data_IF_070134471673
#
_entry.id   IF_070134471673
#
_cell.length_a   1.000
_cell.length_b   1.000
_cell.length_c   1.000
_cell.angle_alpha   90.00
_cell.angle_beta   90.00
_cell.angle_gamma   90.00
#
_symmetry.space_group_name_H-M   'P 1'
#
loop_
_entity.id
_entity.type
_entity.pdbx_description
1 polymer ?
#
# COMPACT_ATOMS: atom_id res chain seq x y z
N UNK A 1 -3.88 -16.95 16.31
CA UNK A 1 -3.46 -17.30 15.00
C UNK A 1 -1.77 -17.29 15.09
N UNK A 2 -1.85 -18.40 13.90
CA UNK A 2 -0.08 -18.70 13.51
C UNK A 2 0.61 -17.13 12.44
N UNK A 3 1.66 -17.34 13.01
CA UNK A 3 2.76 -16.48 11.96
C UNK A 3 3.63 -16.99 11.41
N UNK A 4 4.00 -17.17 9.98
CA UNK A 4 5.17 -18.37 9.45
C UNK A 4 5.72 -16.42 8.98
N UNK A 5 7.18 -16.62 9.33
CA UNK A 5 8.31 -15.43 9.09
C UNK A 5 8.93 -16.44 7.63
N UNK A 6 8.56 -15.58 6.00
CA UNK A 6 9.32 -16.03 5.24
C UNK A 6 10.46 -14.87 4.98
N UNK A 7 10.70 -14.24 5.74
CA UNK A 7 11.85 -13.30 5.38
C UNK A 7 13.01 -14.08 6.40
N UNK A 8 14.32 -14.17 5.82
CA UNK A 8 15.20 -14.91 5.95
C UNK A 8 16.40 -14.18 7.93
N UNK A 9 16.45 -14.82 8.74
CA UNK A 9 17.14 -13.89 9.97
C UNK A 9 18.05 -12.78 9.91
N UNK A 10 18.82 -13.27 8.73
CA UNK A 10 19.76 -12.21 8.19
C UNK A 10 19.20 -10.75 7.80
N UNK A 11 17.92 -10.70 7.53
CA UNK A 11 17.43 -9.57 6.79
C UNK A 11 17.12 -7.91 7.30
N UNK A 12 18.16 -7.78 8.72
CA UNK A 12 17.98 -6.56 8.98
C UNK A 12 19.53 -5.68 8.29
N UNK A 13 20.85 -6.88 8.24
CA UNK A 13 21.77 -6.40 7.79
C UNK A 13 21.16 -6.26 6.46
N UNK A 14 20.45 -7.00 5.75
CA UNK A 14 20.12 -7.00 4.22
C UNK A 14 19.29 -5.76 3.54
N UNK A 15 18.10 -5.58 5.01
CA UNK A 15 17.45 -4.33 4.38
C UNK A 15 18.29 -2.79 4.83
N UNK A 16 18.93 -2.95 5.95
CA UNK A 16 20.29 -2.01 5.91
C UNK A 16 21.15 -1.70 4.64
N UNK A 17 21.44 -2.99 4.16
CA UNK A 17 22.17 -3.42 2.53
C UNK A 17 21.72 -2.80 1.94
N UNK A 18 20.18 -2.91 1.45
CA UNK A 18 19.45 -2.59 0.63
C UNK A 18 18.82 -1.04 0.51
N UNK A 19 18.34 -0.59 1.55
CA UNK A 19 18.41 0.56 2.30
C UNK A 19 19.85 1.73 1.43
N UNK A 20 20.69 1.21 2.01
CA UNK A 20 22.50 2.15 1.77
C UNK A 20 22.55 2.07 0.35
N UNK A 21 22.06 0.87 -0.38
CA UNK A 21 22.21 1.34 -1.60
C UNK A 21 21.17 1.97 -2.82
N UNK A 22 19.85 2.07 -1.97
CA UNK A 22 19.20 2.42 -3.00
C UNK A 22 18.84 3.99 -2.54
N UNK A 23 19.55 4.28 -1.40
CA UNK A 23 19.39 5.92 -0.82
C UNK A 23 21.48 6.26 -1.66
N UNK A 24 22.16 5.77 -2.05
CA UNK A 24 22.93 5.83 -2.83
C UNK A 24 22.45 5.98 -4.35
N UNK A 25 21.96 5.15 -4.71
CA UNK A 25 21.43 5.42 -6.39
C UNK A 25 20.72 6.40 -6.34
N UNK A 26 19.60 7.01 -5.73
CA UNK A 26 18.39 7.81 -4.97
C UNK A 26 18.72 9.26 -4.88
N UNK A 27 20.03 9.42 -4.33
CA UNK A 27 20.75 10.76 -4.10
C UNK A 27 21.59 11.25 -5.59
N UNK A 28 22.46 9.82 -5.77
CA UNK A 28 23.13 9.95 -7.19
C UNK A 28 22.25 10.36 -8.08
N UNK A 29 21.00 10.10 -8.42
CA UNK A 29 20.38 10.64 -9.80
C UNK A 29 20.02 12.06 -9.82
N UNK A 30 19.59 12.10 -11.00
CA UNK A 30 18.97 13.55 -11.70
C UNK A 30 17.86 13.29 -12.41
N UNK A 31 16.51 13.58 -11.65
CA UNK A 31 16.27 13.95 -10.60
C UNK A 31 16.30 13.29 -9.50
N UNK A 32 16.96 13.54 -8.26
CA UNK A 32 17.02 12.69 -7.08
C UNK A 32 15.71 12.13 -6.47
N UNK A 33 15.86 10.95 -6.50
CA UNK A 33 14.08 10.33 -5.61
C UNK A 33 14.87 9.13 -4.67
N UNK A 34 13.94 9.12 -3.75
CA UNK A 34 14.01 7.96 -2.82
C UNK A 34 12.41 6.78 -2.87
N UNK A 35 12.32 5.99 -2.79
CA UNK A 35 11.09 5.04 -2.89
C UNK A 35 10.37 5.40 -1.44
N UNK A 36 9.39 5.24 -1.50
CA UNK A 36 8.17 5.49 -0.53
C UNK A 36 8.04 4.39 0.13
N UNK A 37 8.56 2.95 -0.42
CA UNK A 37 8.96 2.19 0.65
C UNK A 37 9.40 2.26 1.82
N UNK A 38 10.34 3.18 1.76
CA UNK A 38 11.33 3.62 3.05
C UNK A 38 10.81 4.34 3.85
N UNK A 39 9.33 4.91 3.97
CA UNK A 39 8.81 5.28 4.99
C UNK A 39 7.93 4.95 6.10
N UNK A 40 7.98 3.10 5.69
CA UNK A 40 7.39 2.95 6.63
C UNK A 40 8.23 2.09 7.98
N UNK A 41 8.95 2.76 8.65
CA UNK A 41 9.96 2.39 9.70
C UNK A 41 8.25 2.29 10.97
N UNK A 42 8.90 2.24 12.03
CA UNK A 42 8.04 2.04 13.44
C UNK A 42 7.48 3.65 13.43
N UNK A 43 8.27 4.88 13.18
CA UNK A 43 7.80 5.91 13.63
C UNK A 43 6.94 6.48 12.38
N UNK A 44 7.24 6.23 11.15
CA UNK A 44 6.25 6.85 9.51
C UNK A 44 5.65 5.68 9.94
N UNK A 45 5.00 4.49 10.43
CA UNK A 45 3.87 3.64 10.41
C UNK A 45 2.66 4.55 11.57
N UNK A 46 3.47 4.77 12.69
CA UNK A 46 3.04 5.50 13.58
C UNK A 46 1.86 7.04 12.88
N UNK A 47 2.61 7.91 11.92
CA UNK A 47 2.34 8.76 11.38
C UNK A 47 1.01 8.63 10.55
N UNK A 48 1.50 7.51 9.50
CA UNK A 48 0.39 7.29 8.61
C UNK A 48 -0.31 7.13 9.23
N UNK A 49 -0.34 5.84 10.51
CA UNK A 49 -2.06 5.77 11.41
C UNK A 49 -2.28 7.33 11.69
N UNK A 50 -2.46 8.11 12.35
CA UNK A 50 -2.71 9.65 12.42
C UNK A 50 -2.94 9.99 10.87
N UNK A 51 -2.56 9.74 10.03
CA UNK A 51 -2.45 10.64 8.89
C UNK A 51 -4.70 9.89 8.44
N UNK A 52 -4.47 8.35 8.18
CA UNK A 52 -5.29 7.52 7.75
C UNK A 52 -6.53 8.28 8.51
N UNK A 53 -6.74 8.92 10.12
CA UNK A 53 -7.89 8.70 10.72
C UNK A 53 -8.03 10.58 10.57
N UNK A 54 -6.92 12.02 10.36
CA UNK A 54 -6.97 12.61 10.04
C UNK A 54 -8.52 13.07 8.91
N UNK A 55 -8.78 14.46 9.02
CA UNK A 55 -10.38 14.81 8.71
C UNK A 55 -10.30 15.36 7.31
N UNK A 56 -8.82 15.75 6.80
CA UNK A 56 -8.35 16.22 5.41
C UNK A 56 -8.13 14.70 4.60
N UNK A 57 -7.80 13.56 5.31
CA UNK A 57 -7.60 12.63 4.52
C UNK A 57 -8.72 11.55 4.00
N UNK A 58 -9.87 12.09 3.34
CA UNK A 58 -10.72 10.97 3.00
C UNK A 58 -10.67 9.57 3.01
N UNK A 59 -9.87 8.90 2.31
CA UNK A 59 -9.46 7.72 1.46
C UNK A 59 -10.05 6.64 2.32
N UNK A 60 -9.36 6.78 3.29
CA UNK A 60 -9.57 5.41 4.35
C UNK A 60 -11.11 5.64 4.54
N UNK A 61 -11.80 6.32 5.33
CA UNK A 61 -13.12 6.82 5.41
C UNK A 61 -13.84 6.76 4.68
N UNK A 62 -13.48 6.77 2.95
CA UNK A 62 -14.65 6.43 2.21
C UNK A 62 -14.69 4.69 1.56
N UNK A 63 -12.97 3.90 1.68
CA UNK A 63 -13.32 3.27 1.87
C UNK A 63 -13.99 2.50 2.54
N UNK A 64 -13.88 2.45 4.00
CA UNK A 64 -14.31 1.59 5.10
C UNK A 64 -15.64 1.82 4.66
N UNK A 65 -15.93 2.96 4.51
CA UNK A 65 -18.04 3.13 4.53
C UNK A 65 -18.48 2.04 3.36
N UNK A 66 -17.33 1.92 1.89
CA UNK A 66 -17.94 1.47 0.91
C UNK A 66 -17.93 -0.19 1.15
N UNK A 67 -17.00 -0.83 2.01
CA UNK A 67 -16.85 -2.35 2.27
C UNK A 67 -17.53 -2.46 3.65
N UNK A 68 -17.99 -1.18 4.13
CA UNK A 68 -18.90 -1.76 5.31
C UNK A 68 -20.94 -1.93 4.55
N UNK A 69 -20.60 -1.29 3.77
CA UNK A 69 -22.12 -1.06 3.11
C UNK A 69 -21.83 -2.59 1.81
N UNK A 70 -21.22 -2.71 1.31
CA UNK A 70 -21.42 -4.01 0.44
C UNK A 70 -20.23 -5.18 0.60
N UNK A 71 -19.70 -5.09 2.07
CA UNK A 71 -19.18 -6.41 1.95
C UNK A 71 -20.37 -7.65 2.23
N UNK A 72 -21.78 -7.99 2.29
CA UNK A 72 -22.97 -8.83 1.89
C UNK A 72 -22.92 -8.61 0.66
N UNK A 73 -22.96 -7.95 -0.21
CA UNK A 73 -22.87 -8.14 -1.49
C UNK A 73 -21.63 -9.00 -2.26
N UNK A 74 -20.38 -8.47 -2.18
CA UNK A 74 -19.40 -8.95 -2.09
C UNK A 74 -18.95 -10.43 -1.34
N UNK A 75 -19.60 -11.15 -0.42
CA UNK A 75 -20.03 -12.34 -0.14
C UNK A 75 -20.75 -12.87 -1.15
N UNK A 76 -22.20 -13.10 -1.40
CA UNK A 76 -23.17 -13.45 -1.63
C UNK A 76 -22.83 -13.32 -3.54
N UNK A 77 -22.03 -12.95 -4.20
CA UNK A 77 -21.60 -12.91 -5.31
C UNK A 77 -20.41 -14.03 -5.29
N UNK A 78 -19.62 -14.08 -4.42
CA UNK A 78 -18.42 -15.14 -4.65
C UNK A 78 -19.20 -16.51 -4.04
N UNK A 79 -20.27 -16.16 -3.41
CA UNK A 79 -20.85 -17.59 -2.86
C UNK A 79 -20.15 -18.98 -2.80
N UNK A 80 -19.08 -19.23 -1.57
CA UNK A 80 -18.32 -20.35 -1.47
C UNK A 80 -18.60 -20.89 0.25
N UNK A 81 -18.51 -22.08 0.41
CA UNK A 81 -18.86 -22.63 1.38
C UNK A 81 -17.18 -23.07 2.29
N UNK A 82 -16.39 -22.54 1.72
CA UNK A 82 -15.20 -22.69 2.03
C UNK A 82 -14.47 -21.89 1.41
N UNK A 83 -13.78 -20.59 1.94
CA UNK A 83 -13.19 -19.61 1.27
C UNK A 83 -11.60 -19.18 1.34
N UNK A 84 -10.68 -19.20 0.95
CA UNK A 84 -9.19 -17.79 1.18
C UNK A 84 -9.34 -16.79 0.91
N UNK A 85 -9.18 -16.05 2.16
CA UNK A 85 -9.21 -14.44 2.08
C UNK A 85 -7.58 -14.37 2.16
N UNK A 86 -6.96 -13.49 1.20
CA UNK A 86 -5.76 -13.16 1.12
C UNK A 86 -5.35 -11.12 0.89
N UNK A 87 -4.09 -11.13 1.91
CA UNK A 87 -4.50 -9.65 1.70
C UNK A 87 -2.88 -9.42 1.60
N UNK A 88 -3.06 -7.83 0.67
CA UNK A 88 -1.73 -7.65 0.67
C UNK A 88 -1.86 -6.62 1.03
N UNK A 89 -0.56 -6.65 1.98
CA UNK A 89 -0.24 -5.31 3.02
C UNK A 89 -1.39 -5.00 3.91
N UNK A 90 -1.53 -5.78 4.71
CA UNK A 90 -3.25 -6.09 5.78
C UNK A 90 -3.15 -5.21 6.85
N UNK A 91 -1.86 -4.02 7.05
CA UNK A 91 -1.63 -3.14 8.23
C UNK A 91 -2.64 -3.70 9.21
N UNK A 92 -3.21 -2.75 9.75
CA UNK A 92 -3.89 -3.43 11.44
C UNK A 92 -5.04 -4.15 11.41
N UNK A 93 -5.81 -4.57 9.86
CA UNK A 93 -6.46 -5.58 10.04
C UNK A 93 -8.31 -4.92 10.08
N UNK A 94 -8.47 -3.59 10.33
CA UNK A 94 -9.97 -2.87 10.61
C UNK A 94 -10.86 -3.19 9.57
N UNK A 95 -10.04 -3.11 7.87
CA UNK A 95 -10.90 -3.34 7.15
C UNK A 95 -11.10 -4.83 5.98
N UNK A 96 -10.40 -5.35 6.40
CA UNK A 96 -10.19 -6.91 6.50
C UNK A 96 -11.26 -7.46 7.50
N UNK A 97 -11.34 -6.57 8.67
CA UNK A 97 -12.57 -7.38 9.69
C UNK A 97 -13.72 -7.29 8.99
N UNK A 98 -14.39 -6.65 8.04
CA UNK A 98 -15.56 -5.55 7.36
C UNK A 98 -16.12 -6.60 6.32
N UNK A 99 -15.15 -7.35 5.67
CA UNK A 99 -15.28 -8.34 4.81
C UNK A 99 -15.10 -9.43 5.32
N UNK A 100 -14.43 -9.89 6.28
CA UNK A 100 -14.30 -11.33 6.89
C UNK A 100 -15.90 -11.52 7.78
N UNK A 101 -16.02 -10.11 8.54
CA UNK A 101 -17.28 -10.28 8.97
C UNK A 101 -18.59 -10.85 8.04
N UNK A 102 -18.86 -10.20 6.76
CA UNK A 102 -19.56 -9.88 6.09
C UNK A 102 -19.70 -11.60 5.36
N UNK A 103 -18.62 -12.31 5.34
CA UNK A 103 -18.77 -14.16 4.97
C UNK A 103 -19.05 -14.74 5.86
N UNK A 104 -18.54 -14.36 6.72
CA UNK A 104 -18.82 -15.52 8.50
C UNK A 104 -20.24 -15.07 8.53
N UNK A 105 -21.21 -13.95 8.63
CA UNK A 105 -22.89 -14.05 8.44
C UNK A 105 -23.50 -14.42 7.69
N UNK A 106 -22.56 -15.07 6.33
CA UNK A 106 -23.06 -16.19 5.34
C UNK A 106 -23.11 -17.53 5.83
N UNK A 107 -22.63 -17.78 6.81
CA UNK A 107 -21.98 -19.14 7.18
C UNK A 107 -21.04 -20.11 6.42
N UNK A 108 -19.95 -18.47 5.54
CA UNK A 108 -18.94 -18.77 5.36
C UNK A 108 -17.64 -19.62 6.09
N UNK A 109 -16.90 -20.72 6.16
CA UNK A 109 -16.02 -20.34 6.31
C UNK A 109 -14.65 -20.03 6.00
N UNK A 110 -13.53 -19.40 6.68
CA UNK A 110 -12.63 -18.14 6.46
C UNK A 110 -11.30 -18.63 6.55
N UNK A 111 -10.45 -18.62 5.78
CA UNK A 111 -8.87 -19.15 5.94
C UNK A 111 -8.27 -17.42 5.71
N UNK A 112 -8.05 -16.63 6.68
CA UNK A 112 -7.59 -15.54 6.24
C UNK A 112 -6.00 -15.83 5.99
N UNK A 113 -5.56 -15.10 5.49
CA UNK A 113 -3.63 -14.74 5.43
C UNK A 113 -3.82 -13.60 4.54
N UNK A 114 -3.11 -12.69 6.02
CA UNK A 114 -2.79 -11.42 5.88
C UNK A 114 -1.40 -11.94 5.23
N UNK A 115 -0.75 -10.86 4.19
CA UNK A 115 0.77 -11.19 4.59
C UNK A 115 1.04 -9.63 4.12
N UNK A 116 2.25 -9.01 4.87
CA UNK A 116 2.71 -7.99 5.37
C UNK A 116 4.46 -8.36 5.11
N UNK A 117 4.86 -6.83 5.07
CA UNK A 117 6.85 -7.17 5.36
C UNK A 117 6.65 -7.03 6.88
N UNK A 118 5.86 -5.91 7.55
CA UNK A 118 6.23 -6.01 9.17
C UNK A 118 5.70 -7.11 9.74
N UNK A 119 6.20 -7.97 10.55
CA UNK A 119 5.68 -8.26 11.76
C UNK A 119 5.07 -7.58 12.65
N UNK A 120 5.43 -6.56 13.11
CA UNK A 120 4.32 -5.59 13.64
C UNK A 120 2.90 -5.43 13.55
N UNK A 121 2.75 -5.55 12.22
CA UNK A 121 1.21 -5.25 11.78
C UNK A 121 0.49 -6.60 11.65
N UNK A 122 1.45 -7.81 11.88
CA UNK A 122 0.82 -8.70 12.10
C UNK A 122 0.25 -9.13 13.74
N UNK A 123 1.25 -8.35 14.32
CA UNK A 123 0.63 -8.58 15.56
C UNK A 123 -0.55 -7.07 15.98
N UNK A 124 -1.04 -6.33 15.41
CA UNK A 124 -2.14 -5.48 15.61
C UNK A 124 -3.12 -6.01 14.80
N UNK A 125 -3.02 -6.64 13.71
CA UNK A 125 -4.09 -7.40 13.38
C UNK A 125 -4.29 -8.59 14.01
N UNK A 126 -3.83 -9.54 14.80
CA UNK A 126 -4.32 -10.45 15.41
C UNK A 126 -4.87 -9.75 16.56
N UNK A 127 -5.34 -8.73 17.15
CA UNK A 127 -5.64 -8.02 18.21
C UNK A 127 -7.05 -7.35 18.17
N UNK A 128 -7.33 -7.26 16.82
CA UNK A 128 -8.43 -7.14 16.12
C UNK A 128 -9.35 -7.92 15.53
N UNK A 129 -8.79 -9.19 15.17
CA UNK A 129 -9.51 -10.38 14.33
C UNK A 129 -9.03 -11.47 15.29
N UNK A 130 -10.31 -12.12 15.78
CA UNK A 130 -10.29 -13.20 16.38
C UNK A 130 -10.45 -14.59 15.92
N UNK A 131 -9.57 -15.72 16.19
CA UNK A 131 -9.53 -17.18 15.35
C UNK A 131 -10.91 -17.64 16.13
N UNK A 132 -12.37 -18.48 14.94
CA UNK A 132 -12.83 -19.06 15.51
C UNK A 132 -12.97 -20.40 14.85
N UNK A 133 -14.04 -21.30 15.16
CA UNK A 133 -14.41 -22.34 13.88
C UNK A 133 -14.45 -21.97 12.84
N UNK A 134 -15.34 -21.13 12.20
CA UNK A 134 -15.41 -20.66 10.54
C UNK A 134 -14.41 -19.60 10.70
N UNK A 135 -13.09 -19.49 11.45
CA UNK A 135 -12.47 -18.34 11.35
C UNK A 135 -10.62 -19.32 11.60
N UNK A 136 -10.22 -19.03 10.09
CA UNK A 136 -8.76 -19.57 10.54
C UNK A 136 -7.95 -18.04 10.31
N UNK A 137 -7.08 -18.19 11.21
CA UNK A 137 -6.19 -16.76 10.50
C UNK A 137 -4.38 -17.24 10.27
N UNK A 138 -3.97 -17.17 9.40
CA UNK A 138 -2.32 -17.34 9.10
C UNK A 138 -1.90 -16.26 8.65
N UNK A 139 -0.67 -15.39 9.36
CA UNK A 139 -0.27 -14.37 8.90
C UNK A 139 1.16 -15.05 7.82
N UNK A 140 1.49 -14.20 7.17
CA UNK A 140 2.66 -14.75 6.43
C UNK A 140 3.40 -12.95 6.03
N UNK A 141 4.64 -13.17 7.17
CA UNK A 141 5.72 -11.81 6.88
C UNK A 141 6.62 -12.41 5.74
N UNK A 142 6.10 -11.32 5.00
CA UNK A 142 6.92 -11.53 3.54
C UNK A 142 6.62 -10.13 2.49
N UNK A 143 7.17 -9.91 1.14
CA UNK A 143 6.77 -9.40 0.38
C UNK A 143 5.66 -10.36 -0.12
N UNK A 144 4.82 -9.27 -1.17
CA UNK A 144 3.32 -9.73 -1.49
C UNK A 144 3.34 -11.36 -2.47
N UNK A 145 4.43 -11.07 -3.50
CA UNK A 145 4.66 -12.19 -4.51
C UNK A 145 5.17 -12.77 -3.60
N UNK A 146 5.90 -13.25 -2.76
CA UNK A 146 6.66 -14.50 -2.27
C UNK A 146 5.73 -15.46 -1.30
N UNK A 147 4.86 -13.82 -0.59
CA UNK A 147 3.79 -14.61 0.57
C UNK A 147 2.55 -15.39 -0.47
N UNK A 148 2.31 -14.82 -1.49
CA UNK A 148 1.06 -15.34 -1.96
C UNK A 148 1.70 -16.84 -2.47
N UNK A 149 2.59 -16.57 -3.50
CA UNK A 149 3.25 -17.92 -3.81
C UNK A 149 3.42 -19.02 -2.84
N UNK A 150 3.44 -18.87 -1.60
CA UNK A 150 4.03 -19.60 -0.56
C UNK A 150 2.16 -20.69 -0.13
N UNK A 151 1.14 -19.55 -0.45
CA UNK A 151 -0.42 -20.21 -0.53
C UNK A 151 -0.61 -21.18 -1.10
N UNK A 152 0.16 -21.08 -2.47
CA UNK A 152 -0.22 -22.02 -3.73
C UNK A 152 -0.18 -23.82 -3.27
N UNK A 153 0.49 -24.10 -2.57
CA UNK A 153 0.55 -25.51 -2.01
C UNK A 153 -0.79 -25.75 -0.84
N UNK A 154 -0.92 -24.67 -0.28
CA UNK A 154 -2.20 -24.95 0.81
C UNK A 154 -3.11 -25.43 0.61
N UNK A 155 -3.55 -25.26 -0.09
CA UNK A 155 -5.57 -24.95 -0.10
C UNK A 155 -5.98 -25.25 -1.90
N UNK A 156 -6.53 -25.44 -2.04
CA UNK A 156 -6.97 -25.95 -3.28
C UNK A 156 -8.76 -24.84 -3.58
N UNK A 157 -9.33 -24.06 -2.66
CA UNK A 157 -10.05 -23.06 -2.33
C UNK A 157 -9.80 -21.88 -2.95
N UNK A 158 -11.01 -21.71 -3.60
CA UNK A 158 -11.45 -20.16 -4.37
C UNK A 158 -10.97 -19.46 -3.57
N UNK A 159 -9.92 -18.18 -4.40
CA UNK A 159 -9.27 -17.19 -2.99
C UNK A 159 -9.64 -16.21 -3.87
N UNK A 160 -9.97 -14.95 -2.93
CA UNK A 160 -10.04 -13.42 -2.74
C UNK A 160 -8.94 -13.24 -2.24
N UNK A 161 -8.37 -12.35 -3.07
CA UNK A 161 -6.88 -11.09 -3.06
C UNK A 161 -7.64 -10.05 -2.49
N UNK A 162 -7.39 -9.48 -1.74
CA UNK A 162 -7.61 -8.16 -1.36
C UNK A 162 -6.28 -7.26 -1.41
N UNK A 163 -6.52 -6.30 -2.17
CA UNK A 163 -5.67 -5.43 -2.74
C UNK A 163 -6.20 -3.77 -2.11
N UNK A 164 -5.99 -3.48 -1.00
CA UNK A 164 -6.81 -2.20 -0.59
C UNK A 164 -6.04 -0.77 -0.25
N UNK A 165 -6.98 0.43 0.01
CA UNK A 165 -6.12 1.33 0.60
C UNK A 165 -5.57 2.35 -0.62
N UNK A 166 -6.06 2.24 -1.86
CA UNK A 166 -5.39 2.56 -3.12
C UNK A 166 -4.05 2.09 -3.35
N UNK A 167 -3.64 1.60 -2.20
CA UNK A 167 -1.79 0.66 -2.87
C UNK A 167 -1.47 0.55 -4.28
N UNK A 168 -2.21 0.34 -5.15
CA UNK A 168 -2.09 0.20 -6.59
C UNK A 168 -1.43 1.66 -7.27
N UNK A 169 -1.97 2.55 -6.85
CA UNK A 169 -1.72 4.02 -6.87
C UNK A 169 -0.43 4.61 -6.55
N UNK A 170 0.78 3.85 -5.86
CA UNK A 170 1.87 3.83 -5.60
C UNK A 170 2.74 3.47 -6.93
N UNK A 171 1.91 2.30 -8.00
CA UNK A 171 2.55 2.32 -9.00
C UNK A 171 2.55 2.97 -10.15
N UNK A 172 3.68 3.65 -10.66
CA UNK A 172 3.54 4.21 -12.08
C UNK A 172 2.98 2.99 -12.68
N UNK A 173 2.34 3.68 -14.18
CA UNK A 173 1.20 2.70 -14.94
C UNK A 173 2.22 1.24 -15.66
N UNK A 174 3.54 1.47 -15.73
CA UNK A 174 3.88 0.32 -16.36
C UNK A 174 4.29 -0.56 -15.06
N UNK A 175 4.81 -0.51 -13.82
CA UNK A 175 4.77 -0.98 -12.72
C UNK A 175 3.25 -1.69 -12.51
N UNK A 176 1.90 -0.99 -12.59
CA UNK A 176 0.89 -1.60 -12.62
C UNK A 176 0.44 -2.71 -12.95
N UNK A 177 1.01 -2.35 -14.16
CA UNK A 177 0.36 -3.50 -15.20
C UNK A 177 0.91 -4.91 -15.78
N UNK A 178 2.27 -4.60 -14.79
CA UNK A 178 3.56 -5.72 -14.12
C UNK A 178 2.53 -6.17 -13.01
N UNK A 179 2.48 -5.29 -12.31
CA UNK A 179 1.76 -5.96 -10.76
C UNK A 179 0.55 -6.63 -11.35
N UNK A 180 -0.04 -6.52 -11.92
CA UNK A 180 -1.42 -6.97 -12.10
C UNK A 180 -1.06 -7.82 -12.85
N UNK A 181 -0.45 -8.09 -13.90
CA UNK A 181 -0.01 -9.64 -14.43
C UNK A 181 0.56 -10.64 -13.84
N UNK A 182 1.47 -10.58 -12.65
CA UNK A 182 2.08 -11.01 -11.19
C UNK A 182 0.83 -11.53 -10.73
N UNK A 183 0.21 -11.16 -10.47
CA UNK A 183 -1.22 -11.28 -9.62
C UNK A 183 -2.09 -12.32 -10.68
N UNK A 184 -2.32 -12.14 -11.73
CA UNK A 184 -2.81 -13.07 -12.33
C UNK A 184 -2.35 -14.32 -12.61
N UNK A 185 -1.31 -14.48 -12.81
CA UNK A 185 -0.18 -15.73 -12.97
C UNK A 185 -0.06 -16.40 -11.68
N UNK A 186 -0.10 -15.87 -10.18
CA UNK A 186 -0.22 -16.40 -9.00
C UNK A 186 -1.66 -17.18 -8.82
N UNK A 187 -2.29 -16.45 -9.66
CA UNK A 187 -4.03 -16.90 -8.79
C UNK A 187 -4.33 -18.03 -10.18
N UNK A 188 -5.68 -18.55 -9.74
CA UNK A 188 -6.26 -19.74 -10.87
C UNK A 188 -7.14 -18.95 -11.36
N UNK A 189 -7.79 -19.86 -12.27
CA UNK A 189 -9.12 -19.44 -13.12
C UNK A 189 -10.27 -19.20 -12.33
N UNK A 190 -11.46 -18.23 -12.10
CA UNK A 190 -12.49 -18.17 -11.19
C UNK A 190 -12.07 -17.49 -10.07
N UNK A 191 -10.51 -17.57 -9.90
CA UNK A 191 -10.36 -16.43 -8.27
C UNK A 191 -10.63 -14.83 -8.25
N UNK A 192 -10.29 -14.35 -7.20
CA UNK A 192 -11.09 -12.86 -7.19
C UNK A 192 -9.79 -12.18 -6.96
N UNK A 193 -10.31 -11.02 -7.56
CA UNK A 193 -9.38 -9.87 -6.54
C UNK A 193 -10.21 -8.38 -6.18
N UNK A 194 -9.88 -8.15 -5.12
CA UNK A 194 -11.00 -6.83 -4.46
C UNK A 194 -9.59 -6.06 -4.64
N UNK A 195 -9.73 -4.96 -5.66
CA UNK A 195 -8.63 -3.75 -5.52
C UNK A 195 -9.42 -2.57 -5.21
N UNK A 196 -8.73 -1.64 -4.55
CA UNK A 196 -9.06 -0.23 -4.21
C UNK A 196 -8.73 0.85 -5.15
N UNK A 197 -9.10 1.62 -5.42
CA UNK A 197 -8.70 2.68 -6.56
C UNK A 197 -9.52 3.86 -5.92
N UNK A 198 -8.12 5.15 -5.64
CA UNK A 198 -8.93 6.84 -5.76
C UNK A 198 -9.03 7.18 -6.59
N UNK A 199 -9.99 7.59 -7.00
CA UNK A 199 -10.55 8.38 -8.41
C UNK A 199 -9.80 9.92 -8.61
N UNK A 200 -9.77 10.16 -10.18
CA UNK A 200 -9.76 11.35 -10.11
C UNK A 200 -10.38 12.35 -9.77
N UNK A 201 -10.48 13.38 -9.23
CA UNK A 201 -11.78 14.27 -8.27
C UNK A 201 -10.98 15.84 -8.54
N UNK A 202 -11.87 16.68 -7.59
CA UNK A 202 -11.57 18.40 -7.69
C UNK A 202 -9.76 18.23 -6.77
N UNK A 203 -9.18 19.24 -7.61
CA UNK A 203 -7.58 18.91 -6.76
C UNK A 203 -7.85 19.70 -5.47
N UNK A 204 -8.45 20.35 -5.05
CA UNK A 204 -7.90 20.86 -3.74
C UNK A 204 -8.43 19.91 -2.67
N UNK A 205 -9.25 19.04 -2.95
CA UNK A 205 -9.51 17.72 -1.78
C UNK A 205 -8.45 16.79 -1.81
N UNK A 206 -7.99 16.29 -3.25
CA UNK A 206 -6.20 15.72 -3.08
C UNK A 206 -5.39 16.46 -2.60
N UNK A 207 -5.18 17.67 -3.41
CA UNK A 207 -4.34 18.33 -2.54
C UNK A 207 -3.96 18.31 -1.02
N UNK A 208 -5.68 18.87 -0.34
CA UNK A 208 -5.69 18.62 1.05
C UNK A 208 -5.45 17.65 1.71
N UNK A 209 -5.63 16.18 0.86
CA UNK A 209 -5.32 14.94 2.05
C UNK A 209 -3.77 14.68 1.83
N UNK A 210 -3.07 15.13 0.93
CA UNK A 210 -1.69 15.03 1.29
C UNK A 210 -1.14 15.85 1.74
N UNK A 211 -1.82 17.43 2.09
CA UNK A 211 -1.28 18.44 2.52
C UNK A 211 -1.78 19.01 3.72
N UNK A 212 -1.97 17.96 4.67
CA UNK A 212 -2.87 18.19 5.52
C UNK A 212 -3.12 19.36 6.79
N UNK A 213 -3.68 19.58 7.24
CA UNK A 213 -4.06 21.00 8.37
C UNK A 213 -2.91 20.37 9.69
N UNK A 214 -2.78 19.69 9.67
CA UNK A 214 -1.84 19.19 10.90
C UNK A 214 -1.03 19.02 10.69
N UNK A 215 -0.02 19.24 9.41
CA UNK A 215 1.20 18.73 9.17
C UNK A 215 1.65 17.53 9.60
N UNK A 216 0.89 16.58 9.51
CA UNK A 216 1.31 15.22 9.62
C UNK A 216 1.68 14.27 8.96
N UNK A 217 1.40 14.69 7.27
CA UNK A 217 1.81 14.09 5.84
C UNK A 217 3.47 15.21 6.22
N UNK A 218 4.11 16.09 6.65
CA UNK A 218 4.93 16.72 6.49
C UNK A 218 5.98 16.00 7.04
N UNK A 219 5.55 15.75 8.40
CA UNK A 219 6.09 14.97 9.55
C UNK A 219 6.72 13.52 8.78
N UNK A 220 5.10 12.74 8.19
CA UNK A 220 5.76 11.51 7.70
C UNK A 220 7.02 11.95 6.73
N UNK A 221 7.02 12.58 5.69
CA UNK A 221 7.75 12.57 4.39
C UNK A 221 9.48 13.07 5.43
N UNK A 222 9.45 14.12 6.04
CA UNK A 222 10.72 14.60 6.21
C UNK A 222 11.05 13.34 7.09
N UNK A 223 10.16 12.17 7.84
CA UNK A 223 10.68 11.31 8.68
C UNK A 223 12.09 10.10 8.03
N UNK A 224 11.94 10.26 6.65
CA UNK A 224 12.73 9.48 5.35
C UNK A 224 14.26 9.80 6.30
N UNK A 225 14.23 11.27 5.95
CA UNK A 225 16.11 12.04 6.12
C UNK A 225 16.38 11.65 7.91
N UNK A 226 15.30 11.42 8.59
CA UNK A 226 15.47 11.21 10.12
C UNK A 226 15.56 10.03 10.01
N UNK A 227 15.14 8.71 9.29
CA UNK A 227 16.23 7.25 9.49
C UNK A 227 17.02 6.90 8.52
N UNK A 228 17.64 8.08 7.64
CA UNK A 228 18.61 8.18 6.97
C UNK A 228 19.70 8.62 8.19
N UNK A 229 19.46 9.67 8.44
CA UNK A 229 20.51 10.32 9.97
C UNK A 229 20.55 9.21 10.62
N UNK A 230 19.66 8.02 11.18
CA UNK A 230 19.60 7.37 12.49
C UNK A 230 20.16 5.86 11.75
N UNK A 231 20.00 5.74 10.77
CA UNK A 231 20.58 4.27 10.13
C UNK A 231 21.81 3.88 9.41
N UNK A 232 21.87 5.77 8.75
CA UNK A 232 23.14 5.37 7.39
C UNK A 232 23.97 6.55 8.30
N UNK A 233 23.76 7.18 9.50
CA UNK A 233 24.81 8.28 9.96
C UNK A 233 24.90 8.87 8.67
N UNK A 234 23.44 10.00 7.90
CA UNK A 234 23.38 11.22 7.24
C UNK A 234 23.47 12.23 8.43
N UNK A 235 23.69 13.40 8.11
CA UNK A 235 23.85 14.63 8.33
C UNK A 235 22.70 15.79 7.95
N UNK A 236 21.46 15.00 7.70
CA UNK A 236 20.47 16.33 6.91
C UNK A 236 19.66 16.56 8.51
N UNK A 237 19.86 18.18 8.36
CA UNK A 237 19.55 19.51 8.90
C UNK A 237 17.70 19.69 8.84
N UNK A 238 17.05 19.09 9.64
CA UNK A 238 15.65 19.07 9.52
C UNK A 238 14.98 20.76 8.90
N UNK A 239 15.02 21.38 9.19
CA UNK A 239 14.58 22.64 9.34
C UNK A 239 15.71 23.80 8.06
N UNK A 240 16.68 22.97 7.30
CA UNK A 240 16.36 23.02 5.88
C UNK A 240 15.93 22.65 4.58
N UNK A 241 15.00 22.07 5.13
CA UNK A 241 14.31 21.08 4.06
C UNK A 241 12.79 21.20 4.26
N UNK A 242 11.81 21.16 3.14
CA UNK A 242 10.43 21.37 3.65
C UNK A 242 9.48 20.45 2.60
N UNK A 243 8.63 19.56 3.02
CA UNK A 243 7.28 19.22 2.31
C UNK A 243 6.80 20.22 1.56
N UNK A 244 6.60 19.19 0.07
CA UNK A 244 5.91 19.61 -1.04
C UNK A 244 5.35 18.49 -1.83
N UNK A 245 4.15 18.23 -1.45
CA UNK A 245 2.47 17.80 -2.28
C UNK A 245 2.22 18.81 -3.06
N UNK A 246 1.93 18.02 -4.16
CA UNK A 246 0.74 18.26 -5.20
C UNK A 246 0.50 17.59 -6.38
N UNK A 247 -1.14 17.85 -6.94
CA UNK A 247 -1.63 16.92 -7.34
C UNK A 247 -1.41 17.50 -8.90
N UNK A 248 -0.28 16.56 -9.82
CA UNK A 248 0.12 16.93 -11.60
C UNK A 248 -1.22 16.38 -12.11
N UNK A 249 -2.21 17.13 -12.52
CA UNK A 249 -3.24 17.10 -13.40
C UNK A 249 -2.52 16.17 -15.12
N UNK A 250 -1.67 16.37 -15.43
CA UNK A 250 -1.58 15.83 -16.55
C UNK A 250 -0.72 14.32 -16.20
N UNK A 251 0.11 14.25 -15.28
CA UNK A 251 0.25 12.56 -14.36
C UNK A 251 -0.65 11.71 -14.10
N UNK A 252 -1.97 12.61 -13.71
CA UNK A 252 -2.72 12.00 -13.02
C UNK A 252 -2.29 11.47 -11.79
N UNK A 253 -1.82 11.64 -11.25
CA UNK A 253 -0.95 11.63 -9.43
C UNK A 253 -0.70 12.39 -8.46
N UNK A 254 -0.81 12.61 -7.21
CA UNK A 254 -0.21 13.05 -6.32
C UNK A 254 0.95 12.76 -6.30
N UNK A 255 2.28 14.00 -6.05
CA UNK A 255 3.22 13.74 -6.39
C UNK A 255 4.08 14.50 -4.77
N UNK A 256 4.86 13.48 -4.31
CA UNK A 256 5.22 14.19 -3.10
C UNK A 256 6.98 14.56 -2.99
N UNK A 257 7.28 15.59 -2.24
CA UNK A 257 8.56 16.25 -2.93
C UNK A 257 9.13 16.50 -1.05
N UNK A 258 10.54 16.41 -1.32
CA UNK A 258 11.15 17.37 -0.16
C UNK A 258 11.58 18.19 -1.01
N UNK A 259 12.11 19.18 -0.80
CA UNK A 259 12.59 20.71 -1.24
C UNK A 259 13.42 21.71 -0.44
N UNK A 260 15.03 21.28 -0.31
CA UNK A 260 15.93 21.78 0.12
C UNK A 260 15.70 23.50 -0.05
N UNK A 261 15.68 24.10 1.11
CA UNK A 261 15.80 25.92 1.41
C UNK A 261 16.92 26.59 1.45
N UNK A 262 18.18 25.53 0.66
CA UNK A 262 19.50 26.27 1.12
C UNK A 262 20.36 25.15 0.18
N UNK A 263 21.23 25.92 -0.33
CA UNK A 263 22.35 25.09 -1.20
C UNK A 263 23.24 24.83 0.09
N UNK A 264 23.68 23.03 0.35
CA UNK A 264 24.38 22.22 1.22
C UNK A 264 24.77 20.88 0.73
N UNK A 265 25.25 20.49 1.38
CA UNK A 265 26.09 19.15 0.80
C UNK A 265 25.59 18.42 2.04
N UNK A 266 24.93 17.16 2.05
CA UNK A 266 24.63 16.28 3.46
C UNK A 266 25.51 14.99 3.10
N UNK A 267 26.68 14.86 4.05
CA UNK A 267 27.17 13.58 4.35
C UNK A 267 26.71 12.18 4.73
N UNK A 268 26.65 11.34 4.11
CA UNK A 268 26.48 10.23 4.68
C UNK A 268 27.29 8.85 5.11
N UNK A 269 27.66 8.97 6.49
CA UNK A 269 28.38 8.00 6.66
C UNK A 269 28.93 6.48 6.29
N UNK A 270 27.64 5.73 6.43
CA UNK A 270 27.69 5.03 5.35
C UNK A 270 27.91 4.38 4.18
N UNK A 271 28.01 5.58 3.39
CA UNK A 271 28.40 5.86 2.28
C UNK A 271 29.75 6.39 2.04
N UNK A 272 30.36 6.99 2.85
CA UNK A 272 31.52 7.64 2.94
C UNK A 272 31.24 9.18 1.84
N UNK A 273 30.47 9.50 2.02
CA UNK A 273 30.20 10.02 0.56
C UNK A 273 29.32 11.23 0.77
N UNK A 274 29.68 12.73 -0.01
CA UNK A 274 28.82 13.99 0.13
C UNK A 274 27.93 13.83 -1.03
N UNK A 275 26.49 14.20 -0.75
CA UNK A 275 25.42 14.74 -2.00
C UNK A 275 25.08 16.08 -2.00
N UNK A 276 25.66 16.76 -2.78
CA UNK A 276 25.09 18.30 -2.97
C UNK A 276 23.73 18.58 -3.19
N UNK A 277 22.86 19.41 -2.81
CA UNK A 277 21.04 19.99 -3.20
C UNK A 277 21.77 21.43 -3.10
N UNK A 278 21.38 21.86 -4.38
CA UNK A 278 21.52 23.09 -4.60
C UNK A 278 19.75 23.91 -4.17
N UNK A 279 19.95 25.32 -4.08
CA UNK A 279 18.46 25.54 -3.08
C UNK A 279 17.20 25.43 -3.98
N UNK A 280 16.44 25.40 -3.73
CA UNK A 280 15.17 24.79 -4.09
C UNK A 280 15.07 23.38 -5.13
N UNK A 281 16.17 22.87 -4.61
CA UNK A 281 16.18 21.42 -5.61
C UNK A 281 15.38 20.51 -4.58
N UNK A 282 14.62 19.59 -5.69
CA UNK A 282 13.71 18.54 -5.33
C UNK A 282 13.86 16.99 -5.19
N UNK A 283 13.81 16.81 -4.06
CA UNK A 283 13.86 15.07 -4.23
C UNK A 283 12.89 14.51 -3.71
N UNK A 284 12.47 13.93 -5.03
CA UNK A 284 10.96 12.90 -5.02
C UNK A 284 11.16 11.68 -4.09
N UNK A 285 10.13 10.94 -3.80
CA UNK A 285 9.63 10.81 -2.87
C UNK A 285 8.49 9.42 -3.33
N UNK A 286 7.90 9.87 -3.30
CA UNK A 286 6.07 9.19 -3.90
C UNK A 286 5.25 9.90 -4.96
N UNK A 287 4.58 8.96 -6.14
CA UNK A 287 3.98 9.32 -7.08
C UNK A 287 2.35 7.97 -6.59
N UNK A 288 1.29 8.84 -6.24
CA UNK A 288 0.09 8.29 -5.80
C UNK A 288 -1.02 8.64 -7.13
N UNK A 289 -0.70 7.54 -7.88
CA UNK A 289 -2.22 7.69 -9.00
C UNK A 289 -3.14 7.71 -8.80
N UNK A 290 -4.08 8.75 -9.53
CA UNK A 290 -5.27 8.40 -9.34
C UNK A 290 -5.92 8.18 -10.37
N UNK A 291 -7.14 7.16 -10.25
CA UNK A 291 -7.87 6.44 -11.69
C UNK A 291 -9.11 7.04 -12.33
N UNK A 292 -9.28 6.59 -13.12
CA UNK A 292 -10.97 7.02 -13.84
C UNK A 292 -11.28 5.92 -14.06
N UNK A 293 -12.55 5.29 -14.11
CA UNK A 293 -13.23 4.30 -14.56
C UNK A 293 -12.77 3.49 -15.22
N UNK A 294 -12.87 4.48 -16.95
CA UNK A 294 -12.19 3.80 -17.79
C UNK A 294 -11.23 3.42 -17.67
N UNK A 295 -9.91 4.08 -17.15
CA UNK A 295 -8.66 3.17 -16.67
C UNK A 295 -8.74 1.86 -16.06
N UNK A 296 -9.36 1.80 -14.89
CA UNK A 296 -9.73 0.84 -14.23
C UNK A 296 -10.11 -0.81 -15.16
N UNK A 297 -11.12 -0.14 -16.46
CA UNK A 297 -11.68 -1.00 -17.39
C UNK A 297 -10.23 -1.54 -18.39
N UNK A 298 -9.28 -0.91 -18.33
CA UNK A 298 -8.32 -0.71 -19.27
C UNK A 298 -7.85 -1.70 -18.61
N UNK A 299 -7.57 -1.61 -17.53
CA UNK A 299 -6.04 -2.12 -16.55
C UNK A 299 -7.24 -3.85 -16.53
N UNK A 300 -8.48 -3.89 -16.05
CA UNK A 300 -8.35 -5.28 -15.94
C UNK A 300 -8.40 -6.38 -17.11
N UNK A 301 -9.03 -5.28 -18.50
CA UNK A 301 -8.86 -6.01 -19.63
C UNK A 301 -7.58 -6.49 -20.19
N UNK A 302 -6.57 -5.55 -20.06
CA UNK A 302 -5.33 -5.75 -20.68
C UNK A 302 -4.25 -7.35 -19.51
N UNK A 303 -4.99 -6.99 -18.64
CA UNK A 303 -4.30 -7.58 -18.03
C UNK A 303 -4.64 -9.47 -17.16
N UNK A 304 -5.74 -9.59 -18.39
CA UNK A 304 -6.68 -10.83 -17.92
C UNK A 304 -7.64 -11.14 -17.12
N UNK A 305 -8.13 -10.06 -16.55
CA UNK A 305 -9.25 -9.60 -15.40
C UNK A 305 -10.83 -9.45 -15.83
N UNK A 306 -11.66 -9.95 -15.89
CA UNK A 306 -13.01 -9.43 -16.11
C UNK A 306 -13.33 -8.54 -14.86
N UNK A 307 -13.82 -7.56 -14.92
CA UNK A 307 -14.31 -7.02 -13.79
C UNK A 307 -16.32 -7.32 -13.72
N UNK A 308 -16.33 -7.68 -12.26
CA UNK A 308 -17.64 -8.05 -11.47
C UNK A 308 -18.51 -7.07 -11.29
N UNK A 309 -18.01 -6.20 -10.62
CA UNK A 309 -18.67 -5.51 -9.56
C UNK A 309 -17.57 -4.40 -9.26
N UNK A 310 -18.64 -3.28 -9.12
CA UNK A 310 -17.92 -1.85 -8.83
C UNK A 310 -18.28 -1.52 -7.26
N UNK A 311 -17.69 -1.15 -6.57
CA UNK A 311 -18.84 -0.61 -4.93
C UNK A 311 -18.30 0.94 -4.84
N UNK A 312 -18.93 1.83 -4.86
CA UNK A 312 -18.33 2.96 -5.04
C UNK A 312 -19.23 3.86 -3.51
N UNK A 313 -18.36 5.14 -2.96
CA UNK A 313 -19.07 6.12 -1.87
C UNK A 313 -20.22 6.84 -2.82
N UNK A 314 -20.77 7.27 -2.12
CA UNK A 314 -22.10 8.01 -2.68
C UNK A 314 -21.37 9.63 -3.16
N UNK A 315 -19.90 9.72 -3.42
CA UNK A 315 -19.23 10.75 -3.93
C UNK A 315 -18.81 10.42 -5.01
N UNK A 316 -18.43 9.77 -5.29
CA UNK A 316 -17.92 8.56 -6.19
C UNK A 316 -16.04 8.90 -6.34
N UNK A 317 -15.75 9.13 -4.85
CA UNK A 317 -14.67 9.01 -4.76
C UNK A 317 -13.55 7.94 -4.72
N UNK A 318 -13.87 6.98 -4.25
CA UNK A 318 -13.58 5.79 -4.52
C UNK A 318 -13.96 4.40 -5.06
N UNK A 319 -13.30 3.49 -5.58
CA UNK A 319 -14.11 2.40 -6.50
C UNK A 319 -13.39 0.95 -5.91
N UNK A 320 -13.86 -0.27 -4.51
CA UNK A 320 -13.30 -1.40 -4.75
C UNK A 320 -14.03 -1.89 -5.77
N UNK A 321 -12.95 -2.52 -6.83
CA UNK A 321 -13.33 -2.99 -7.80
C UNK A 321 -13.18 -4.57 -7.46
N UNK A 322 -14.03 -5.20 -8.11
CA UNK A 322 -14.20 -6.88 -8.20
C UNK A 322 -13.81 -7.52 -9.41
N UNK A 323 -12.78 -8.33 -9.28
CA UNK A 323 -12.38 -8.66 -10.64
C UNK A 323 -12.11 -10.48 -10.25
N UNK A 324 -12.55 -11.07 -11.17
CA UNK A 324 -12.51 -12.37 -11.99
C UNK A 324 -11.35 -12.49 -12.91
N UNK A 325 -10.50 -13.61 -12.14
CA UNK A 325 -9.54 -13.90 -13.41
C UNK A 325 -9.77 -15.13 -14.43
N UNK A 326 -9.76 -14.34 -15.19
CA UNK A 326 -9.89 -15.06 -16.89
C UNK A 326 -8.94 -15.91 -17.02
N UNK A 327 -8.78 -17.38 -16.96
CA UNK A 327 -7.25 -18.16 -17.71
C UNK A 327 -8.07 -18.87 -19.03
N UNK A 328 -7.62 -18.62 -20.20
CA UNK A 328 -8.03 -19.33 -21.63
C UNK A 328 -7.39 -21.11 -21.39
#
# INVERSE_FOLDING_TARGET
>A
MKITNLIEVDQFTQNREAFTTDVLMGLSSEPKTISAKYFYDDAGSELFQKISQHQDYYLTKTEFSILEQFGASLAATINEAEIDILELGAGDGHKSKLIIDSFLAQGTKVNFYPIDISEKAMGLLGANLTVSEQLNIHGIVADYFHGLNSLKTISSNKKLVLFLGSNIGNFNRAQTQEFLKKLWLSLNANDHVLIGYDLKKDTDILNKAYNDSGGLTTAFNLNLLKRMNAELGADFEMDKFKHYGFYNPSLGAMESYIISLHDQDVYIAALEKYFHFEKFEALHLESSFKFSESEIHALASQTGFKIEAHFTDAQNFFIDALWQVQKS
#
